data_IF_020467480538
#
_entry.id   IF_020467480538
#
_cell.length_a   1.000
_cell.length_b   1.000
_cell.length_c   1.000
_cell.angle_alpha   90.00
_cell.angle_beta   90.00
_cell.angle_gamma   90.00
#
_symmetry.space_group_name_H-M   'P 1'
#
loop_
_entity.id
_entity.type
_entity.pdbx_description
1 polymer ?
#
# COMPACT_ATOMS: atom_id res chain seq x y z
N UNK A 1 6.77 12.95 0.79
CA UNK A 1 6.89 11.81 0.48
C UNK A 1 5.89 11.41 1.97
N UNK A 2 4.84 10.70 1.49
CA UNK A 2 3.77 10.15 2.77
C UNK A 2 3.89 8.48 2.81
N UNK A 3 4.05 8.12 4.19
CA UNK A 3 4.03 6.46 4.14
C UNK A 3 2.42 5.97 4.21
N UNK A 4 2.23 4.94 3.60
CA UNK A 4 1.51 4.06 3.74
C UNK A 4 1.28 3.66 4.99
N UNK A 5 -0.12 3.40 5.60
CA UNK A 5 -0.42 2.86 6.90
C UNK A 5 -0.96 1.35 6.77
N UNK A 6 -0.95 0.80 5.55
CA UNK A 6 -1.48 -0.21 5.21
C UNK A 6 0.23 -1.18 4.62
N UNK A 7 0.59 -0.85 3.69
CA UNK A 7 2.02 -1.74 3.66
C UNK A 7 3.40 -1.11 3.94
N UNK A 8 3.33 0.16 4.46
CA UNK A 8 4.65 0.62 4.71
C UNK A 8 5.18 1.16 3.77
N UNK A 9 4.53 1.39 1.98
CA UNK A 9 5.50 2.18 1.38
C UNK A 9 5.41 3.50 1.85
N UNK A 10 6.70 4.16 1.40
CA UNK A 10 7.45 5.32 2.03
C UNK A 10 7.72 6.68 1.22
N UNK A 11 6.64 6.00 -0.13
CA UNK A 11 7.00 7.12 -1.37
C UNK A 11 5.59 7.43 -2.19
N UNK A 12 4.53 7.63 -0.86
CA UNK A 12 3.29 7.96 -1.40
C UNK A 12 3.40 9.75 -1.92
N UNK A 13 3.11 10.35 -3.10
CA UNK A 13 2.91 11.67 -3.51
C UNK A 13 2.15 12.44 -2.71
N UNK A 14 0.63 11.70 -2.56
CA UNK A 14 -0.14 12.53 -1.92
C UNK A 14 -0.56 11.92 -0.33
N UNK A 15 -1.02 12.74 0.77
CA UNK A 15 -1.41 11.92 2.02
C UNK A 15 -2.28 10.76 2.01
N UNK A 16 -2.64 9.64 2.20
CA UNK A 16 -3.17 8.36 2.32
C UNK A 16 -4.71 8.39 2.72
N UNK A 17 -5.20 9.69 1.82
CA UNK A 17 -6.64 9.91 2.23
C UNK A 17 -7.44 10.63 0.73
N UNK A 18 -8.69 10.88 0.45
CA UNK A 18 -8.87 11.13 -0.14
C UNK A 18 -8.72 10.33 -1.76
N UNK A 19 -8.99 9.12 -1.33
CA UNK A 19 -8.98 8.96 -2.64
C UNK A 19 -7.64 8.19 -3.19
N UNK A 20 -6.56 8.75 -2.87
CA UNK A 20 -5.26 8.20 -3.12
C UNK A 20 -5.25 6.66 -3.04
N UNK A 21 -4.70 6.25 -4.28
CA UNK A 21 -4.11 5.10 -4.25
C UNK A 21 -3.02 4.14 -3.75
N UNK A 22 -2.76 3.41 -3.25
CA UNK A 22 -1.30 3.37 -3.27
C UNK A 22 -0.77 2.41 -4.54
N UNK A 23 0.27 2.91 -4.88
CA UNK A 23 1.21 1.98 -5.77
C UNK A 23 1.53 0.78 -5.36
N UNK A 24 2.13 0.55 -4.02
CA UNK A 24 2.30 -0.74 -3.87
C UNK A 24 1.40 -1.91 -3.86
N UNK A 25 -0.05 -1.59 -2.58
CA UNK A 25 -0.55 -2.33 -2.02
C UNK A 25 -2.25 -2.22 -2.90
N UNK A 26 -2.16 -1.03 -3.54
CA UNK A 26 -3.57 -0.43 -4.49
C UNK A 26 -4.52 -0.51 -3.42
N UNK A 27 -4.59 -0.26 -1.48
CA UNK A 27 -5.25 0.36 -1.24
C UNK A 27 -6.31 1.61 -1.55
N UNK A 28 -7.33 1.86 -1.94
CA UNK A 28 -8.30 3.20 -2.27
C UNK A 28 -8.27 4.08 -0.79
N UNK A 29 -7.56 4.98 0.09
CA UNK A 29 -7.76 5.50 0.91
C UNK A 29 -9.09 6.77 1.21
N UNK A 30 -9.88 6.23 1.71
CA UNK A 30 -11.34 6.71 1.98
C UNK A 30 -12.28 5.89 1.38
N UNK A 31 -12.30 4.66 0.73
CA UNK A 31 -13.03 3.61 0.36
C UNK A 31 -12.71 2.35 0.97
N UNK A 32 -11.46 2.01 0.67
CA UNK A 32 -11.02 0.50 1.16
C UNK A 32 -10.91 0.78 2.88
N UNK A 33 -10.62 1.76 3.19
CA UNK A 33 -10.36 1.37 4.69
C UNK A 33 -11.51 2.48 5.72
N UNK A 34 -12.58 2.16 4.66
CA UNK A 34 -14.21 2.90 4.86
C UNK A 34 -14.19 1.82 5.79
N UNK A 35 -14.03 0.26 5.31
CA UNK A 35 -15.15 -0.84 5.30
C UNK A 35 -13.74 -1.68 6.23
N UNK A 36 -12.93 -1.97 5.97
CA UNK A 36 -11.78 -2.43 6.84
C UNK A 36 -10.55 -1.69 7.36
N UNK A 37 -10.39 -2.20 8.80
CA UNK A 37 -8.91 -1.34 9.25
C UNK A 37 -7.90 -1.74 8.53
N UNK A 38 -6.39 -0.63 8.70
CA UNK A 38 -5.17 -0.57 7.69
C UNK A 38 -4.66 -2.47 8.13
N UNK A 39 -4.88 -2.54 9.32
CA UNK A 39 -4.39 -4.15 9.75
C UNK A 39 -5.22 -5.13 9.02
N UNK A 40 -6.42 -5.15 8.51
CA UNK A 40 -6.76 -6.28 8.14
C UNK A 40 -6.77 -6.26 6.24
N UNK A 41 -6.40 -4.89 6.06
CA UNK A 41 -5.95 -4.41 4.48
C UNK A 41 -4.63 -5.07 4.60
N UNK A 42 -3.59 -5.14 5.59
CA UNK A 42 -2.44 -5.57 5.19
C UNK A 42 -2.36 -6.85 5.32
N UNK A 43 -3.20 -7.52 6.31
CA UNK A 43 -3.07 -9.09 6.15
C UNK A 43 -4.16 -9.80 4.84
N UNK A 44 -4.38 -9.45 4.02
CA UNK A 44 -5.49 -9.61 2.76
C UNK A 44 -3.96 -9.56 2.09
N UNK A 45 -3.08 -8.39 2.08
CA UNK A 45 -2.44 -7.79 1.17
C UNK A 45 -1.07 -9.07 0.95
N UNK A 46 -0.62 -9.02 1.92
CA UNK A 46 0.25 -10.38 2.62
C UNK A 46 -0.05 -12.09 2.35
N UNK A 47 -1.46 -12.31 2.66
CA UNK A 47 -1.87 -13.21 2.48
C UNK A 47 -2.50 -13.21 0.75
N UNK A 48 -2.30 -12.63 -0.57
CA UNK A 48 -2.44 -12.09 -1.56
C UNK A 48 -1.07 -12.54 -1.99
N UNK A 49 -0.05 -12.48 -1.69
CA UNK A 49 1.26 -12.44 -2.11
C UNK A 49 2.29 -11.25 -2.11
N UNK A 50 1.59 -10.45 -1.50
CA UNK A 50 2.63 -8.92 -1.20
C UNK A 50 2.86 -8.19 -2.67
N UNK A 51 1.91 -8.44 -3.29
CA UNK A 51 2.39 -7.78 -5.13
C UNK A 51 1.98 -6.88 -4.89
N UNK A 52 3.32 -5.82 -6.10
CA UNK A 52 2.72 -4.53 -6.69
C UNK A 52 1.75 -4.63 -7.51
N UNK A 53 0.70 -3.56 -6.96
CA UNK A 53 -0.23 -3.69 -7.51
C UNK A 53 -0.88 -2.77 -8.94
N UNK A 54 0.35 -1.73 -8.72
CA UNK A 54 0.28 -0.33 -9.87
C UNK A 54 0.38 -1.50 -11.04
N UNK A 55 -0.30 -0.84 -12.50
CA UNK A 55 0.19 -0.26 -13.49
C UNK A 55 0.69 0.34 -14.50
N UNK A 56 0.43 1.27 -13.57
CA UNK A 56 1.58 2.58 -14.09
C UNK A 56 2.39 3.06 -13.83
N UNK A 57 2.86 2.70 -11.71
CA UNK A 57 4.10 3.26 -11.80
C UNK A 57 4.81 1.85 -11.45
N UNK A 58 6.60 1.95 -12.32
CA UNK A 58 6.94 0.89 -12.02
C UNK A 58 7.10 0.75 -10.49
N UNK A 59 7.50 -0.56 -10.57
CA UNK A 59 7.66 -1.17 -9.27
C UNK A 59 9.34 -1.02 -8.88
N UNK A 60 9.70 -0.55 -7.77
CA UNK A 60 11.32 0.06 -7.58
C UNK A 60 11.98 -1.17 -7.37
N UNK A 61 13.13 -1.21 -8.01
CA UNK A 61 14.30 -1.84 -8.21
C UNK A 61 14.88 -2.63 -6.99
N UNK A 62 14.81 -3.98 -6.59
CA UNK A 62 15.66 -4.60 -5.14
C UNK A 62 13.56 -4.59 -4.56
N UNK A 63 12.71 -4.28 -4.76
CA UNK A 63 11.66 -3.96 -3.67
C UNK A 63 11.48 -5.63 -3.22
N UNK A 64 11.63 -5.42 -1.67
CA UNK A 64 11.40 -6.69 -1.26
C UNK A 64 10.27 -5.92 -0.02
N UNK A 65 8.66 -6.56 -0.50
CA UNK A 65 7.25 -5.72 0.50
C UNK A 65 7.29 -6.60 1.85
N UNK A 66 8.32 -7.67 2.42
CA UNK A 66 8.21 -7.79 3.61
C UNK A 66 8.86 -7.17 4.58
N UNK A 67 10.37 -6.67 3.48
CA UNK A 67 11.04 -5.47 4.38
C UNK A 67 10.41 -4.14 4.20
N UNK A 68 9.41 -3.76 3.55
CA UNK A 68 8.99 -2.62 3.69
C UNK A 68 7.70 -2.50 4.62
N UNK A 69 6.95 -3.81 4.85
CA UNK A 69 5.96 -3.57 5.58
C UNK A 69 6.38 -4.12 6.97
N UNK A 70 7.91 -3.78 7.73
CA UNK A 70 8.35 -4.21 8.52
C UNK A 70 8.80 -2.73 8.92
N UNK A 71 9.44 -2.10 8.21
CA UNK A 71 10.00 -0.68 8.45
C UNK A 71 9.44 0.05 9.24
#
# INVERSE_FOLDING_TARGET
MYLCPVCGFDRLEDPPKNFVICASCGTEFGYDDAFCSHTELRVKWLRGGAQWRSTVDARPENWDPLQQVDA
#
